data_IF_800079106528
#
_entry.id   IF_800079106528
#
_cell.length_a   1.000
_cell.length_b   1.000
_cell.length_c   1.000
_cell.angle_alpha   90.00
_cell.angle_beta   90.00
_cell.angle_gamma   90.00
#
_symmetry.space_group_name_H-M   'P 1'
#
loop_
_entity.id
_entity.type
_entity.pdbx_description
1 polymer ?
#
# COMPACT_ATOMS: atom_id res chain seq x y z
N UNK A 1 -10.29 23.29 -15.78
CA UNK A 1 -9.41 22.44 -15.63
C UNK A 1 -9.25 21.85 -17.17
N UNK A 2 -8.02 21.68 -17.29
CA UNK A 2 -7.11 21.25 -18.70
C UNK A 2 -7.23 20.15 -18.79
N UNK A 3 -7.91 19.68 -20.45
CA UNK A 3 -7.64 18.26 -20.87
C UNK A 3 -6.54 17.24 -20.73
N UNK A 4 -5.70 18.06 -20.23
CA UNK A 4 -4.48 17.02 -19.71
C UNK A 4 -4.86 16.29 -18.61
N UNK A 5 -5.51 17.11 -17.59
CA UNK A 5 -5.48 16.11 -16.33
C UNK A 5 -6.58 15.23 -16.02
N UNK A 6 -7.68 15.33 -17.49
CA UNK A 6 -8.23 13.90 -17.93
C UNK A 6 -7.24 13.06 -18.48
N UNK A 7 -6.64 12.83 -18.79
CA UNK A 7 -6.28 11.56 -19.99
C UNK A 7 -5.20 11.09 -18.34
N UNK A 8 -4.29 12.00 -17.76
CA UNK A 8 -3.57 11.53 -16.87
C UNK A 8 -4.17 10.86 -16.17
N UNK A 9 -5.50 11.29 -15.37
CA UNK A 9 -6.37 10.11 -14.54
C UNK A 9 -6.86 8.96 -15.52
N UNK A 10 -6.76 8.47 -16.23
CA UNK A 10 -7.87 7.36 -16.99
C UNK A 10 -6.46 6.48 -17.45
N UNK A 11 -5.20 7.49 -17.68
CA UNK A 11 -4.36 6.57 -18.13
C UNK A 11 -3.74 5.43 -17.19
N UNK A 12 -4.16 5.82 -15.53
CA UNK A 12 -3.49 5.27 -14.46
C UNK A 12 -4.26 3.76 -14.10
N UNK A 13 -5.43 3.93 -14.54
CA UNK A 13 -5.90 2.28 -14.56
C UNK A 13 -6.23 1.71 -15.35
N UNK A 14 -5.36 1.94 -17.03
CA UNK A 14 -5.36 0.82 -17.71
C UNK A 14 -4.08 0.32 -17.53
N UNK A 15 -2.73 0.83 -16.66
CA UNK A 15 -1.18 0.57 -16.37
C UNK A 15 -1.21 -0.87 -15.52
N UNK A 16 -2.25 -1.03 -15.00
CA UNK A 16 -1.99 -2.48 -13.90
C UNK A 16 -2.53 -3.52 -14.45
N UNK A 17 -2.58 -3.61 -15.55
CA UNK A 17 -2.99 -4.67 -16.49
C UNK A 17 -1.99 -6.31 -16.77
N UNK A 18 -1.03 -6.07 -16.35
CA UNK A 18 0.19 -7.60 -17.34
C UNK A 18 1.10 -7.68 -15.98
N UNK A 19 0.85 -8.44 -15.09
CA UNK A 19 1.48 -9.58 -14.44
C UNK A 19 0.45 -10.59 -13.60
N UNK A 20 0.55 -12.09 -14.44
CA UNK A 20 0.29 -12.78 -13.98
C UNK A 20 1.21 -14.05 -13.16
N UNK A 21 1.10 -14.38 -12.19
CA UNK A 21 1.79 -15.69 -11.60
C UNK A 21 0.32 -16.82 -10.99
N UNK A 22 0.40 -18.33 -11.05
CA UNK A 22 0.00 -19.01 -11.21
C UNK A 22 -0.06 -19.48 -9.66
N UNK A 23 -1.47 -19.66 -9.14
CA UNK A 23 -2.18 -20.51 -8.04
C UNK A 23 -3.30 -19.34 -7.36
N UNK A 24 -4.09 -20.46 -7.18
CA UNK A 24 -5.04 -19.44 -6.55
C UNK A 24 -5.31 -19.56 -5.26
N UNK A 25 -5.15 -17.62 -4.96
CA UNK A 25 -6.69 -17.48 -3.85
C UNK A 25 -7.04 -15.89 -4.87
N UNK A 26 -8.30 -15.99 -4.42
CA UNK A 26 -8.05 -14.68 -4.97
C UNK A 26 -6.98 -13.60 -3.71
N UNK A 27 -6.43 -12.69 -4.59
CA UNK A 27 -4.98 -12.14 -3.30
C UNK A 27 -5.74 -11.60 -2.87
N UNK A 28 -5.59 -12.23 -1.37
CA UNK A 28 -6.09 -11.43 0.03
C UNK A 28 -4.66 -11.07 0.27
N UNK A 29 -4.85 -9.50 1.25
CA UNK A 29 -3.88 -8.98 1.82
C UNK A 29 -4.23 -8.58 2.80
N UNK A 30 -3.49 -8.54 3.94
CA UNK A 30 -3.46 -8.43 5.52
C UNK A 30 -3.88 -6.46 5.19
N UNK A 31 -4.67 -5.95 5.44
CA UNK A 31 -5.42 -4.25 5.48
C UNK A 31 -5.76 -3.94 6.81
N UNK A 32 -5.16 -2.67 7.53
CA UNK A 32 -5.89 -1.86 8.24
C UNK A 32 -6.07 -0.23 7.49
N UNK A 33 -7.08 -0.45 7.88
CA UNK A 33 -7.18 1.47 7.47
C UNK A 33 -6.53 2.45 8.32
N UNK A 34 -6.30 2.90 7.16
CA UNK A 34 -4.84 4.13 7.84
C UNK A 34 -5.03 4.81 8.95
N UNK A 35 -6.91 5.04 9.05
CA UNK A 35 -7.30 5.67 9.63
C UNK A 35 -7.91 5.18 11.68
N UNK A 36 -7.58 4.04 11.45
CA UNK A 36 -7.60 3.19 12.74
C UNK A 36 -6.08 2.50 13.64
N UNK A 37 -4.88 3.01 12.63
CA UNK A 37 -3.57 3.14 13.70
C UNK A 37 -3.13 1.39 13.60
N UNK A 38 -2.45 1.54 14.28
CA UNK A 38 -1.88 -0.06 14.24
C UNK A 38 -3.00 -1.00 14.86
N UNK A 39 -3.01 -2.35 14.23
CA UNK A 39 -3.91 -3.52 14.47
C UNK A 39 -2.74 -4.56 14.83
N UNK A 40 -2.78 -5.59 15.74
CA UNK A 40 -1.96 -6.64 15.99
C UNK A 40 -2.54 -7.96 14.87
N UNK A 41 -3.39 -7.69 14.55
CA UNK A 41 -3.99 -8.66 13.54
C UNK A 41 -4.82 -8.20 12.29
N UNK A 42 -4.05 -7.42 11.66
CA UNK A 42 -5.04 -7.25 10.11
C UNK A 42 -5.76 -7.83 9.50
N UNK A 43 -6.87 -7.38 9.11
CA UNK A 43 -8.21 -8.52 8.33
C UNK A 43 -7.36 -8.40 6.91
N UNK A 44 -7.69 -10.14 6.34
CA UNK A 44 -7.46 -10.30 4.81
C UNK A 44 -8.51 -9.17 3.99
N UNK A 45 -8.17 -8.52 3.36
CA UNK A 45 -9.67 -8.53 2.33
C UNK A 45 -8.97 -8.42 0.96
N UNK A 46 -9.49 -9.07 -0.17
CA UNK A 46 -9.48 -9.49 -1.48
C UNK A 46 -9.11 -8.25 -2.26
N UNK A 47 -8.15 -8.12 -3.06
CA UNK A 47 -7.47 -7.14 -4.00
C UNK A 47 -8.44 -6.56 -5.53
N UNK A 48 -9.35 -7.65 -5.66
CA UNK A 48 -10.54 -7.57 -6.38
C UNK A 48 -11.79 -8.30 -5.98
N UNK A 49 -12.99 -7.88 -6.27
CA UNK A 49 -13.96 -8.79 -5.90
C UNK A 49 -14.27 -10.40 -6.98
N UNK A 50 -14.25 -11.26 -6.60
CA UNK A 50 -14.33 -12.48 -6.35
C UNK A 50 -15.74 -12.93 -7.15
N UNK A 51 -16.87 -12.30 -7.19
CA UNK A 51 -17.74 -12.61 -8.02
C UNK A 51 -18.20 -11.91 -8.80
N UNK A 52 -17.36 -11.16 -9.78
CA UNK A 52 -17.54 -10.16 -11.11
C UNK A 52 -16.09 -9.96 -11.80
N UNK A 53 -16.41 -9.84 -12.90
CA UNK A 53 -15.23 -9.15 -13.95
C UNK A 53 -15.96 -8.33 -15.09
N UNK A 54 -15.92 -7.63 -15.13
CA UNK A 54 -15.36 -6.26 -16.52
C UNK A 54 -15.49 -6.47 -18.00
N UNK A 55 -16.08 -6.65 -18.39
CA UNK A 55 -16.22 -7.49 -20.02
C UNK A 55 -16.37 -5.57 -20.91
N UNK A 56 -15.10 -5.44 -21.33
CA UNK A 56 -15.08 -4.17 -22.69
C UNK A 56 -15.74 -5.34 -23.97
N UNK A 57 -16.78 -5.06 -24.99
CA UNK A 57 -17.16 -5.08 -26.31
C UNK A 57 -16.30 -3.95 -27.11
N UNK A 58 -15.74 -4.92 -27.86
CA UNK A 58 -15.38 -4.25 -29.71
C UNK A 58 -16.90 -2.88 -29.86
N UNK A 59 -16.34 -2.41 -30.60
CA UNK A 59 -17.37 -1.30 -31.44
C UNK A 59 -18.75 -2.82 -32.37
N UNK A 60 -18.06 -3.67 -32.99
CA UNK A 60 -18.65 -4.50 -34.11
C UNK A 60 -19.33 -5.69 -32.53
N UNK A 61 -18.60 -5.91 -31.98
CA UNK A 61 -19.48 -6.65 -30.83
C UNK A 61 -20.51 -6.44 -30.42
N UNK A 62 -20.88 -4.96 -29.69
CA UNK A 62 -21.46 -4.28 -29.62
C UNK A 62 -23.12 -4.05 -30.24
N UNK A 63 -22.66 -3.69 -31.28
CA UNK A 63 -23.39 -3.16 -32.46
C UNK A 63 -23.85 -5.19 -33.03
N UNK A 64 -23.64 -5.42 -32.44
CA UNK A 64 -23.85 -7.39 -32.72
C UNK A 64 -24.90 -7.97 -31.81
N UNK A 65 -24.64 -7.32 -30.58
CA UNK A 65 -25.00 -7.61 -29.09
C UNK A 65 -26.50 -7.29 -29.31
N UNK A 66 -27.27 -8.34 -28.54
CA UNK A 66 -28.56 -7.90 -27.51
C UNK A 66 -28.43 -7.16 -26.39
N UNK A 67 -27.22 -6.67 -25.84
CA UNK A 67 -27.26 -5.51 -24.67
C UNK A 67 -27.80 -4.63 -24.40
N UNK A 68 -28.24 -4.55 -23.13
CA UNK A 68 -29.19 -3.14 -23.44
C UNK A 68 -28.14 -1.61 -23.63
N UNK A 69 -28.51 -0.80 -24.30
CA UNK A 69 -27.34 0.01 -24.65
C UNK A 69 -27.68 1.05 -23.97
N UNK A 70 -28.78 1.50 -23.40
CA UNK A 70 -29.42 2.44 -22.95
C UNK A 70 -29.94 2.71 -21.56
N UNK A 71 -29.26 1.93 -20.38
CA UNK A 71 -29.65 1.57 -19.49
C UNK A 71 -29.17 2.25 -18.10
N UNK A 72 -29.71 2.37 -17.50
CA UNK A 72 -28.91 3.05 -15.77
C UNK A 72 -28.19 1.83 -15.46
N UNK A 73 -27.13 2.38 -14.23
CA UNK A 73 -26.42 0.99 -13.56
C UNK A 73 -27.19 -0.06 -13.48
N UNK A 74 -26.50 -1.18 -13.16
CA UNK A 74 -27.53 -2.26 -12.59
C UNK A 74 -28.23 -2.90 -13.47
N UNK A 75 -28.50 -2.15 -14.65
CA UNK A 75 -29.53 -2.83 -15.14
C UNK A 75 -28.97 -3.92 -16.01
N UNK A 76 -29.85 -5.16 -16.17
CA UNK A 76 -29.35 -6.53 -16.47
C UNK A 76 -29.72 -7.09 -17.77
N UNK A 77 -29.52 -7.39 -18.18
CA UNK A 77 -29.20 -8.56 -19.85
C UNK A 77 -30.77 -9.58 -19.68
N UNK A 78 -31.34 -9.66 -20.35
CA UNK A 78 -32.13 -10.72 -20.32
C UNK A 78 -31.38 -12.13 -20.42
N UNK A 79 -31.88 -13.22 -19.67
CA UNK A 79 -31.19 -14.31 -19.47
C UNK A 79 -29.85 -14.45 -19.44
N UNK A 80 -28.97 -13.41 -18.45
CA UNK A 80 -27.44 -13.29 -18.46
C UNK A 80 -26.60 -13.41 -20.16
N UNK A 81 -27.30 -13.14 -20.74
CA UNK A 81 -26.50 -13.90 -22.18
C UNK A 81 -26.72 -12.39 -22.87
N UNK A 82 -25.84 -11.96 -23.77
CA UNK A 82 -25.03 -11.09 -24.07
C UNK A 82 -25.70 -11.04 -25.84
N UNK A 83 -26.25 -11.80 -26.17
CA UNK A 83 -26.52 -12.28 -27.73
C UNK A 83 -25.48 -12.61 -28.47
N UNK A 84 -24.17 -12.79 -28.13
CA UNK A 84 -22.98 -13.40 -28.92
C UNK A 84 -22.77 -14.77 -28.95
N UNK A 85 -23.07 -15.49 -29.79
CA UNK A 85 -23.12 -17.01 -29.80
C UNK A 85 -21.95 -17.26 -29.29
N UNK A 86 -20.74 -17.15 -29.27
CA UNK A 86 -19.43 -17.21 -29.10
C UNK A 86 -18.98 -16.72 -27.55
N UNK A 87 -20.12 -15.92 -27.08
CA UNK A 87 -19.26 -14.88 -25.61
C UNK A 87 -20.35 -15.85 -24.86
N UNK A 88 -21.52 -15.81 -25.06
CA UNK A 88 -22.67 -17.05 -24.31
C UNK A 88 -22.08 -18.17 -24.18
N UNK A 89 -21.14 -19.05 -25.16
CA UNK A 89 -20.93 -20.37 -24.62
C UNK A 89 -19.73 -19.47 -23.75
N UNK A 90 -19.06 -19.33 -23.66
CA UNK A 90 -17.76 -18.80 -23.03
C UNK A 90 -18.15 -18.57 -21.49
N UNK A 91 -19.44 -17.86 -21.27
CA UNK A 91 -20.09 -16.96 -20.43
C UNK A 91 -20.73 -18.36 -19.53
N UNK A 92 -21.22 -18.96 -20.31
CA UNK A 92 -22.07 -20.11 -19.71
C UNK A 92 -21.10 -21.31 -18.98
N UNK A 93 -20.56 -21.60 -19.70
CA UNK A 93 -19.08 -22.23 -19.41
C UNK A 93 -18.49 -22.18 -18.37
N UNK A 94 -17.93 -20.51 -17.64
CA UNK A 94 -17.40 -20.11 -16.88
C UNK A 94 -18.47 -19.71 -15.78
N UNK A 95 -19.78 -20.03 -15.98
CA UNK A 95 -20.83 -19.41 -15.24
C UNK A 95 -21.39 -18.59 -14.33
N UNK A 96 -21.44 -17.53 -15.27
CA UNK A 96 -22.16 -16.25 -15.54
C UNK A 96 -23.37 -16.37 -15.45
N UNK A 97 -23.94 -15.48 -14.59
CA UNK A 97 -25.44 -15.36 -13.72
C UNK A 97 -26.00 -13.85 -14.13
N UNK A 98 -26.05 -13.15 -14.61
CA UNK A 98 -26.12 -11.98 -14.65
C UNK A 98 -25.17 -11.26 -15.44
N UNK A 99 -25.37 -10.31 -16.77
CA UNK A 99 -24.54 -9.30 -17.84
C UNK A 99 -24.96 -8.08 -17.10
N UNK A 100 -24.92 -7.00 -16.61
CA UNK A 100 -25.16 -5.75 -16.02
C UNK A 100 -24.55 -4.80 -16.42
N UNK A 101 -25.05 -3.36 -16.67
CA UNK A 101 -24.46 -2.31 -16.84
C UNK A 101 -23.43 -1.81 -15.66
N UNK A 102 -22.23 -1.35 -15.54
CA UNK A 102 -21.03 -1.73 -14.59
C UNK A 102 -21.27 0.26 -13.91
N UNK A 103 -21.70 0.96 -14.75
CA UNK A 103 -21.42 2.63 -14.97
C UNK A 103 -22.68 3.39 -15.12
N UNK A 104 -22.91 4.24 -14.38
CA UNK A 104 -23.41 5.53 -14.95
C UNK A 104 -23.13 5.89 -16.33
N UNK A 105 -23.94 6.26 -17.37
CA UNK A 105 -23.54 6.67 -18.54
C UNK A 105 -23.42 8.23 -18.29
N UNK A 106 -22.38 8.63 -19.17
CA UNK A 106 -21.99 9.98 -19.09
C UNK A 106 -23.41 10.78 -20.13
N UNK A 107 -23.57 11.79 -19.55
CA UNK A 107 -24.17 12.82 -20.18
C UNK A 107 -24.07 13.16 -21.35
N UNK A 108 -22.29 12.99 -21.56
CA UNK A 108 -22.06 13.48 -23.29
C UNK A 108 -22.05 11.49 -23.65
N UNK A 109 -23.28 11.35 -24.40
CA UNK A 109 -22.70 10.02 -24.90
C UNK A 109 -21.69 10.15 -26.12
N UNK A 110 -21.27 10.84 -27.05
CA UNK A 110 -20.65 10.90 -27.76
C UNK A 110 -19.20 10.47 -27.37
N UNK A 111 -18.59 11.11 -25.94
CA UNK A 111 -17.63 11.18 -25.63
C UNK A 111 -17.18 10.12 -25.07
N UNK A 112 -18.33 9.46 -24.34
CA UNK A 112 -18.46 8.10 -24.04
C UNK A 112 -17.91 6.72 -25.25
N UNK A 113 -19.02 7.12 -26.00
CA UNK A 113 -18.83 5.90 -27.29
C UNK A 113 -17.18 6.12 -27.86
N UNK A 114 -16.67 7.78 -28.09
CA UNK A 114 -15.40 7.89 -28.26
C UNK A 114 -14.16 6.90 -27.29
N UNK A 115 -14.60 7.11 -25.90
CA UNK A 115 -14.02 6.83 -24.84
C UNK A 115 -14.07 5.24 -24.60
N UNK A 116 -15.19 4.22 -24.86
CA UNK A 116 -15.43 3.40 -24.91
C UNK A 116 -15.93 2.25 -24.09
N UNK A 117 -16.02 3.58 -23.02
CA UNK A 117 -16.59 3.78 -21.79
C UNK A 117 -18.56 3.00 -21.64
N UNK A 118 -18.86 3.10 -22.74
CA UNK A 118 -20.39 2.59 -23.04
C UNK A 118 -20.40 1.34 -23.56
N UNK A 119 -19.11 1.06 -23.82
CA UNK A 119 -18.87 -0.59 -24.56
C UNK A 119 -18.66 -1.71 -23.25
N UNK A 120 -18.58 -1.33 -21.77
CA UNK A 120 -18.48 -2.03 -20.95
C UNK A 120 -19.55 -2.74 -20.11
N UNK A 121 -19.47 -3.68 -19.52
CA UNK A 121 -20.31 -4.76 -18.97
C UNK A 121 -19.68 -5.72 -17.92
N UNK A 122 -20.86 -5.76 -16.95
CA UNK A 122 -20.31 -6.51 -15.74
C UNK A 122 -20.73 -7.80 -15.90
N UNK A 123 -19.87 -8.49 -15.84
CA UNK A 123 -20.16 -10.43 -15.70
C UNK A 123 -20.29 -10.75 -13.83
N UNK A 124 -21.43 -11.40 -13.56
CA UNK A 124 -21.48 -11.66 -12.18
C UNK A 124 -21.52 -13.01 -12.08
N UNK A 125 -21.38 -13.74 -10.88
CA UNK A 125 -21.46 -15.04 -10.34
C UNK A 125 -21.84 -15.46 -9.21
N UNK A 126 -22.57 -16.53 -9.32
CA UNK A 126 -23.02 -17.04 -7.94
C UNK A 126 -22.09 -17.15 -6.88
N UNK A 127 -20.74 -17.60 -7.65
CA UNK A 127 -19.72 -18.55 -6.20
C UNK A 127 -18.85 -17.60 -6.71
N UNK A 128 -17.97 -17.95 -5.46
CA UNK A 128 -16.44 -16.64 -6.01
C UNK A 128 -15.49 -17.21 -6.70
N UNK A 129 -14.91 -17.39 -7.72
CA UNK A 129 -14.27 -17.97 -8.68
C UNK A 129 -12.88 -17.50 -8.53
N UNK A 130 -11.64 -17.94 -9.24
CA UNK A 130 -10.30 -16.75 -9.85
C UNK A 130 -10.94 -15.93 -11.27
N UNK A 131 -11.05 -14.79 -10.87
CA UNK A 131 -11.73 -14.06 -11.98
C UNK A 131 -10.37 -13.43 -12.90
N UNK A 132 -9.14 -13.86 -12.41
CA UNK A 132 -8.12 -13.33 -13.13
C UNK A 132 -7.93 -14.74 -14.44
N UNK A 133 -8.59 -15.69 -13.90
CA UNK A 133 -8.52 -16.92 -14.98
C UNK A 133 -9.79 -17.19 -15.90
N UNK A 134 -11.01 -16.49 -15.57
CA UNK A 134 -12.34 -16.05 -16.03
C UNK A 134 -12.20 -15.19 -17.20
N UNK A 135 -11.19 -14.00 -16.52
CA UNK A 135 -10.71 -12.84 -17.62
C UNK A 135 -9.87 -13.04 -18.97
N UNK A 136 -8.49 -14.26 -18.53
CA UNK A 136 -8.68 -14.71 -19.79
C UNK A 136 -9.50 -15.44 -20.54
N UNK A 137 -10.20 -16.30 -19.94
CA UNK A 137 -11.13 -17.29 -20.85
C UNK A 137 -11.76 -16.28 -21.82
N UNK A 138 -12.53 -15.13 -21.29
CA UNK A 138 -13.32 -14.11 -21.78
C UNK A 138 -12.89 -12.86 -22.96
N UNK A 139 -11.21 -12.99 -22.39
CA UNK A 139 -10.92 -11.90 -23.46
C UNK A 139 -9.99 -12.63 -24.50
N UNK A 140 -10.28 -14.32 -24.85
CA UNK A 140 -10.13 -14.98 -26.47
C UNK A 140 -11.23 -14.50 -26.90
N UNK A 141 -12.47 -14.27 -26.90
CA UNK A 141 -13.52 -13.87 -27.76
C UNK A 141 -13.08 -12.62 -28.67
N UNK A 142 -13.27 -12.79 -29.94
CA UNK A 142 -13.51 -11.90 -31.07
C UNK A 142 -14.22 -10.57 -30.72
N UNK A 143 -15.45 -10.60 -29.92
CA UNK A 143 -15.90 -9.50 -29.77
C UNK A 143 -15.90 -8.74 -28.95
N UNK A 144 -14.58 -8.97 -27.64
CA UNK A 144 -14.31 -8.74 -26.33
C UNK A 144 -13.05 -7.86 -26.97
N UNK A 145 -13.00 -6.18 -26.42
CA UNK A 145 -11.84 -5.42 -26.48
C UNK A 145 -11.11 -6.12 -25.87
N UNK A 146 -11.38 -5.58 -24.16
CA UNK A 146 -10.55 -5.87 -22.50
C UNK A 146 -11.63 -6.19 -21.90
N UNK A 147 -10.92 -7.14 -20.74
CA UNK A 147 -11.39 -7.53 -19.51
C UNK A 147 -10.86 -7.18 -18.30
N UNK A 148 -11.74 -6.71 -17.65
CA UNK A 148 -10.87 -6.41 -16.26
C UNK A 148 -11.44 -6.51 -14.93
N UNK A 149 -10.55 -7.15 -13.73
CA UNK A 149 -10.70 -7.27 -12.67
C UNK A 149 -11.67 -6.21 -12.32
N UNK A 150 -12.38 -6.30 -10.99
CA UNK A 150 -13.48 -4.98 -10.18
C UNK A 150 -12.13 -4.92 -8.81
N UNK A 151 -11.32 -4.19 -9.48
CA UNK A 151 -10.53 -3.92 -8.42
C UNK A 151 -10.65 -3.29 -6.74
N UNK A 152 -10.65 -3.44 -5.80
CA UNK A 152 -11.06 -3.07 -4.39
C UNK A 152 -9.57 -1.72 -4.25
N UNK A 153 -10.42 -0.84 -4.45
CA UNK A 153 -9.46 0.59 -3.45
C UNK A 153 -9.97 1.14 -1.65
N UNK A 154 -8.94 1.22 -1.51
CA UNK A 154 -8.15 1.61 0.17
C UNK A 154 -8.01 3.37 -0.33
N UNK A 155 -8.64 3.76 1.19
CA UNK A 155 -7.71 4.99 1.50
C UNK A 155 -6.34 5.09 1.69
N UNK A 156 -5.75 5.69 1.46
CA UNK A 156 -4.28 6.19 1.63
C UNK A 156 -3.40 5.87 2.71
N UNK A 157 -2.28 5.13 2.56
CA UNK A 157 -1.81 5.37 4.28
C UNK A 157 -1.29 6.07 4.30
N UNK A 158 -1.61 7.29 5.39
CA UNK A 158 -1.16 8.61 5.73
C UNK A 158 -1.29 8.39 7.04
N UNK A 159 0.08 8.87 7.97
CA UNK A 159 0.14 8.98 9.36
C UNK A 159 -0.48 9.68 10.09
N UNK A 160 -1.57 9.76 11.28
CA UNK A 160 -1.93 10.38 11.42
C UNK A 160 -1.50 11.26 12.66
N UNK A 161 -0.03 10.86 13.09
CA UNK A 161 0.84 11.45 14.02
C UNK A 161 1.15 12.89 13.42
N UNK A 162 0.93 13.81 14.89
CA UNK A 162 1.49 15.79 14.86
C UNK A 162 2.78 15.98 14.41
N UNK A 163 3.60 14.92 14.35
CA UNK A 163 5.01 15.75 13.64
C UNK A 163 5.15 15.09 12.19
N UNK A 164 4.30 14.30 12.09
CA UNK A 164 4.50 13.56 10.60
C UNK A 164 4.62 14.46 9.43
N UNK A 165 3.84 15.77 9.53
CA UNK A 165 4.02 16.40 8.75
C UNK A 165 5.46 17.39 8.20
N UNK A 166 6.17 17.37 9.43
CA UNK A 166 7.81 17.71 9.10
C UNK A 166 8.79 16.56 9.03
N UNK A 167 8.02 15.31 8.62
CA UNK A 167 8.70 14.44 7.95
C UNK A 167 8.93 14.66 6.58
N UNK A 168 10.07 14.95 6.20
CA UNK A 168 10.47 15.87 4.71
C UNK A 168 11.27 14.29 4.19
N UNK A 169 11.68 13.59 5.11
CA UNK A 169 12.66 11.97 4.80
C UNK A 169 11.57 10.71 3.80
N UNK A 170 10.15 11.36 4.32
CA UNK A 170 9.16 9.76 3.98
C UNK A 170 8.27 10.85 2.64
N UNK A 171 8.04 11.92 2.88
CA UNK A 171 7.09 13.20 1.99
C UNK A 171 7.98 14.57 2.14
N UNK A 172 8.82 14.99 0.96
CA UNK A 172 9.39 15.86 0.40
C UNK A 172 8.25 16.88 -0.30
N UNK A 173 8.00 17.65 0.75
CA UNK A 173 7.03 18.74 -0.13
C UNK A 173 8.01 19.88 -0.29
N UNK A 174 9.48 20.00 -0.30
CA UNK A 174 10.21 21.33 0.67
C UNK A 174 9.65 22.14 1.60
N UNK A 175 8.81 21.24 2.42
CA UNK A 175 8.78 22.01 3.74
C UNK A 175 9.93 21.97 5.11
N UNK A 176 11.14 21.50 4.53
CA UNK A 176 12.05 21.96 5.51
C UNK A 176 12.72 23.31 5.81
N UNK A 177 12.22 24.08 6.61
CA UNK A 177 13.18 25.34 7.01
C UNK A 177 14.55 25.51 6.56
N UNK A 178 15.12 26.74 5.91
CA UNK A 178 16.07 26.80 5.55
C UNK A 178 17.03 27.07 6.82
N UNK A 179 18.76 26.60 6.39
CA UNK A 179 19.88 26.51 7.91
C UNK A 179 20.16 27.71 7.71
N UNK A 180 20.12 28.36 8.90
CA UNK A 180 21.01 29.68 8.80
C UNK A 180 22.54 29.17 9.33
N UNK A 181 23.37 29.64 8.36
CA UNK A 181 24.72 29.51 7.75
C UNK A 181 25.62 30.23 8.87
N UNK A 182 24.59 31.49 8.70
CA UNK A 182 25.52 32.83 10.10
C UNK A 182 25.39 32.81 10.99
N UNK A 183 24.59 32.42 12.02
CA UNK A 183 24.00 32.30 13.52
C UNK A 183 24.03 30.96 14.08
N UNK A 184 22.91 30.22 14.00
CA UNK A 184 22.60 29.25 14.93
C UNK A 184 22.80 27.65 14.71
N UNK A 185 23.27 27.86 13.19
CA UNK A 185 23.33 26.38 12.56
C UNK A 185 21.98 25.70 12.57
N UNK A 186 21.08 26.32 12.50
CA UNK A 186 19.31 25.42 12.59
C UNK A 186 18.39 26.17 11.55
N UNK A 187 17.64 24.79 11.30
CA UNK A 187 16.82 24.88 10.24
C UNK A 187 15.26 26.51 11.09
N UNK A 188 15.96 27.30 10.99
CA UNK A 188 14.67 28.61 11.58
C UNK A 188 14.20 29.20 10.67
N UNK A 189 15.26 29.44 9.25
CA UNK A 189 14.86 30.06 8.62
C UNK A 189 13.53 30.10 7.95
N UNK A 190 12.89 31.24 7.41
CA UNK A 190 11.45 31.36 7.03
C UNK A 190 11.20 30.96 5.51
N UNK A 191 12.46 30.57 4.99
CA UNK A 191 12.41 30.26 3.30
C UNK A 191 12.32 29.10 3.90
N UNK A 192 11.90 28.15 2.81
CA UNK A 192 11.77 26.32 2.65
C UNK A 192 12.72 25.85 1.94
N UNK A 193 13.29 24.94 2.37
CA UNK A 193 14.20 23.91 1.44
C UNK A 193 13.91 22.72 1.32
N UNK A 194 14.54 22.46 0.19
CA UNK A 194 14.27 20.52 -0.18
C UNK A 194 13.78 20.68 -2.23
N UNK A 195 14.04 19.58 -2.65
CA UNK A 195 13.70 19.60 -3.60
C UNK A 195 12.53 18.25 -3.49
N UNK A 196 11.34 18.78 -3.97
CA UNK A 196 9.96 18.02 -3.97
C UNK A 196 10.00 16.68 -4.59
N UNK A 197 9.54 15.76 -3.57
CA UNK A 197 9.62 14.14 -4.23
C UNK A 197 11.00 13.43 -3.85
N UNK A 198 12.01 13.97 -3.65
CA UNK A 198 13.87 13.80 -3.02
C UNK A 198 13.17 13.03 -1.23
N UNK A 199 12.52 12.31 -1.64
CA UNK A 199 12.38 11.55 -0.38
C UNK A 199 12.29 9.91 -0.24
N UNK A 200 11.70 9.11 1.04
CA UNK A 200 11.88 7.59 0.72
C UNK A 200 10.84 7.00 -0.28
N UNK A 201 10.21 7.64 -0.95
CA UNK A 201 8.93 7.41 -0.91
C UNK A 201 7.76 6.48 -0.01
N UNK A 202 8.09 6.68 0.83
CA UNK A 202 6.98 6.21 1.93
C UNK A 202 5.69 5.75 2.10
N UNK A 203 4.79 6.79 1.31
CA UNK A 203 3.65 7.00 1.33
C UNK A 203 3.21 5.63 0.02
N UNK A 204 3.94 5.56 -0.91
CA UNK A 204 3.64 4.88 -1.87
C UNK A 204 4.28 3.29 -1.51
N UNK A 205 5.35 3.34 -0.42
CA UNK A 205 5.31 1.91 0.01
C UNK A 205 4.57 1.03 0.51
N UNK A 206 3.82 2.63 1.62
CA UNK A 206 2.60 1.78 2.79
C UNK A 206 1.23 1.64 1.68
N UNK A 207 1.31 2.93 0.56
CA UNK A 207 -0.34 2.53 -0.36
C UNK A 207 0.24 0.84 -1.04
N UNK A 208 1.21 0.44 -1.06
CA UNK A 208 2.07 -0.65 -1.62
C UNK A 208 1.74 -1.76 -1.06
N UNK A 209 2.05 -2.18 0.19
CA UNK A 209 2.15 -3.02 1.55
C UNK A 209 0.82 -3.02 1.91
N UNK A 210 -0.07 -2.33 2.03
CA UNK A 210 -1.14 -2.49 2.83
C UNK A 210 -1.34 -1.86 4.35
N UNK A 211 -0.13 -1.03 4.75
CA UNK A 211 0.30 -0.95 5.89
C UNK A 211 1.81 -0.65 6.63
N UNK A 212 1.70 -0.37 7.63
CA UNK A 212 3.39 0.20 8.21
C UNK A 212 4.23 -0.87 8.53
N UNK A 213 3.89 -2.17 8.05
CA UNK A 213 4.97 -3.15 8.52
C UNK A 213 3.91 -4.37 9.34
N UNK A 214 4.50 -5.59 9.57
CA UNK A 214 3.65 -6.41 10.89
C UNK A 214 4.93 -6.07 11.86
N UNK A 215 4.32 -6.54 13.11
CA UNK A 215 5.19 -6.72 14.81
C UNK A 215 5.59 -8.35 14.66
N UNK A 216 5.72 -8.99 13.99
CA UNK A 216 6.46 -10.20 13.66
C UNK A 216 7.63 -10.09 12.88
N UNK A 217 7.73 -8.76 12.45
CA UNK A 217 8.97 -8.16 11.73
C UNK A 217 10.06 -7.94 13.05
N UNK A 218 11.29 -8.17 13.10
CA UNK A 218 11.79 -7.66 14.26
C UNK A 218 13.12 -7.30 14.03
N UNK A 219 13.16 -5.85 14.32
CA UNK A 219 14.51 -5.27 13.43
C UNK A 219 15.47 -4.65 14.49
N UNK A 220 16.61 -5.20 14.85
CA UNK A 220 17.86 -5.11 15.64
C UNK A 220 18.16 -3.80 15.56
N UNK A 221 18.36 -2.67 16.84
CA UNK A 221 18.81 -1.06 16.41
C UNK A 221 20.02 -1.58 17.81
N UNK A 222 21.21 -2.13 16.95
CA UNK A 222 22.68 -2.18 17.88
C UNK A 222 23.11 -0.46 17.71
N UNK A 223 22.91 0.00 19.01
CA UNK A 223 23.56 1.53 18.65
C UNK A 223 23.93 1.65 20.32
N UNK A 224 23.64 3.09 20.42
CA UNK A 224 23.39 3.44 22.11
C UNK A 224 22.86 2.77 23.78
N UNK A 225 21.45 2.27 23.11
CA UNK A 225 20.45 2.08 23.76
C UNK A 225 19.53 2.18 23.07
N UNK A 226 17.85 2.11 23.58
CA UNK A 226 16.83 2.40 23.27
C UNK A 226 16.06 2.67 24.71
N UNK A 227 15.99 4.18 24.87
CA UNK A 227 14.40 4.24 25.44
C UNK A 227 13.40 3.14 25.99
N UNK A 228 13.73 2.34 26.64
CA UNK A 228 12.80 1.20 27.20
C UNK A 228 11.24 1.60 27.09
N UNK A 229 10.91 2.46 27.60
CA UNK A 229 10.00 3.27 28.38
C UNK A 229 9.07 4.37 27.18
N UNK A 230 9.68 4.46 25.78
CA UNK A 230 9.23 5.24 24.89
C UNK A 230 7.69 4.68 24.26
N UNK A 231 6.92 5.54 25.13
CA UNK A 231 5.55 5.32 24.80
C UNK A 231 5.01 5.42 22.91
N UNK A 232 6.09 5.41 21.88
CA UNK A 232 5.90 5.46 20.43
C UNK A 232 6.63 4.31 19.92
N UNK A 233 7.18 3.42 21.10
CA UNK A 233 8.38 2.31 20.11
C UNK A 233 7.64 0.97 20.93
N UNK A 234 7.51 -0.07 19.88
CA UNK A 234 7.49 -1.37 20.29
C UNK A 234 8.61 -1.90 20.81
N UNK A 235 8.93 -2.38 21.41
CA UNK A 235 9.72 -3.03 21.99
C UNK A 235 9.67 -4.75 22.25
N UNK A 236 10.53 -5.75 21.69
CA UNK A 236 11.25 -6.76 22.63
C UNK A 236 11.93 -6.94 22.96
N UNK A 237 12.42 -8.34 23.50
CA UNK A 237 14.10 -8.25 24.31
C UNK A 237 15.02 -7.92 23.41
N UNK A 238 15.65 -6.90 24.94
CA UNK A 238 17.10 -6.51 24.10
C UNK A 238 18.25 -6.70 25.04
N UNK A 239 19.37 -6.14 24.56
CA UNK A 239 20.31 -6.46 25.58
C UNK A 239 21.51 -5.46 25.88
N UNK A 240 22.30 -5.46 26.55
CA UNK A 240 23.34 -4.94 27.18
C UNK A 240 24.72 -5.25 27.02
N UNK A 241 25.80 -5.04 25.79
CA UNK A 241 27.20 -5.08 25.52
C UNK A 241 27.83 -4.19 26.11
N UNK A 242 27.56 -3.60 25.81
CA UNK A 242 28.26 -2.31 26.62
C UNK A 242 28.62 -2.24 28.10
N UNK A 243 28.14 -2.82 28.64
CA UNK A 243 27.81 -2.90 30.28
C UNK A 243 27.68 -4.05 30.49
N UNK A 244 27.22 -5.31 29.91
CA UNK A 244 27.44 -6.84 29.94
C UNK A 244 25.83 -7.14 30.48
N UNK A 245 24.80 -6.42 30.66
CA UNK A 245 23.96 -6.86 31.31
C UNK A 245 22.80 -6.62 30.25
N UNK A 246 21.37 -6.94 31.11
CA UNK A 246 19.81 -7.61 30.87
C UNK A 246 19.10 -6.00 30.03
N UNK A 247 19.77 -4.97 30.25
CA UNK A 247 19.06 -3.40 30.42
C UNK A 247 19.80 -2.68 29.24
N UNK A 248 18.96 -2.75 28.11
CA UNK A 248 19.63 -1.85 26.92
C UNK A 248 18.92 -0.89 26.88
N UNK A 249 18.12 0.20 27.74
CA UNK A 249 17.87 1.85 27.88
C UNK A 249 18.96 2.41 27.60
N UNK A 250 19.16 3.33 26.78
CA UNK A 250 19.19 4.39 26.68
C UNK A 250 20.25 5.68 28.05
N UNK A 251 20.74 5.02 28.46
CA UNK A 251 21.33 5.62 29.61
C UNK A 251 22.39 5.86 29.66
N UNK A 252 23.09 6.14 28.51
CA UNK A 252 25.14 6.67 29.06
C UNK A 252 24.68 8.06 29.16
N UNK A 253 26.15 8.68 28.89
CA UNK A 253 26.46 9.99 29.23
C UNK A 253 26.27 10.89 28.01
N UNK A 254 25.95 9.92 26.74
CA UNK A 254 25.50 10.70 25.65
C UNK A 254 24.43 10.35 25.08
N UNK A 255 23.04 9.97 25.92
CA UNK A 255 22.04 8.88 25.04
C UNK A 255 21.36 10.02 23.87
N UNK A 256 20.08 8.72 23.42
CA UNK A 256 19.30 9.48 22.51
C UNK A 256 19.53 8.79 21.05
N UNK A 257 20.70 8.59 20.55
CA UNK A 257 20.99 8.09 18.75
C UNK A 257 20.40 6.95 18.78
N UNK A 258 20.43 6.05 19.33
CA UNK A 258 19.96 4.79 19.39
C UNK A 258 18.31 4.75 19.38
N UNK A 259 17.61 5.67 20.13
CA UNK A 259 16.22 6.23 20.60
C UNK A 259 16.31 6.78 18.93
N UNK A 260 16.33 7.77 18.52
CA UNK A 260 16.61 8.39 17.34
C UNK A 260 16.62 7.53 16.13
N UNK A 261 17.31 6.32 15.72
CA UNK A 261 17.37 5.67 15.02
C UNK A 261 16.14 4.67 15.25
N UNK A 262 15.83 4.16 16.21
CA UNK A 262 14.51 3.45 16.53
C UNK A 262 13.38 4.27 16.13
N UNK A 263 13.42 5.28 16.53
CA UNK A 263 12.08 6.09 16.26
C UNK A 263 11.83 6.62 14.38
N UNK A 264 12.77 6.34 13.78
CA UNK A 264 13.04 6.27 11.87
C UNK A 264 12.72 5.36 11.74
N UNK A 265 13.05 4.45 12.21
CA UNK A 265 12.33 3.16 11.75
C UNK A 265 10.59 2.71 12.34
N UNK A 266 10.39 2.95 13.14
CA UNK A 266 9.33 1.64 13.64
C UNK A 266 8.99 2.61 15.07
N UNK A 267 8.62 4.35 14.75
CA UNK A 267 7.53 5.23 15.82
C UNK A 267 6.13 4.81 15.42
N UNK A 268 5.29 4.64 16.38
CA UNK A 268 4.28 4.21 15.87
C UNK A 268 3.31 4.85 14.91
N UNK A 269 2.07 4.71 14.29
CA UNK A 269 1.11 5.73 14.08
C UNK A 269 0.08 5.31 14.93
N UNK A 270 0.63 5.98 15.91
CA UNK A 270 -0.65 6.40 17.19
C UNK A 270 -0.97 7.38 17.67
N UNK A 271 -1.07 8.46 16.94
CA UNK A 271 -1.13 9.89 17.01
C UNK A 271 -0.79 10.58 17.99
N UNK A 272 0.55 10.17 18.08
CA UNK A 272 2.02 11.20 19.14
C UNK A 272 2.63 11.03 18.30
N UNK A 273 3.58 12.21 18.88
CA UNK A 273 4.90 11.81 18.42
C UNK A 273 5.16 11.92 16.53
N UNK A 274 5.38 11.13 16.10
CA UNK A 274 6.26 10.54 14.93
C UNK A 274 5.70 9.85 13.91
N UNK A 275 6.30 9.08 12.86
CA UNK A 275 6.25 8.22 12.19
C UNK A 275 7.04 7.48 11.74
N UNK A 276 7.57 6.23 11.90
CA UNK A 276 8.90 5.33 11.27
C UNK A 276 8.57 5.05 9.77
N UNK A 277 9.19 4.81 9.23
CA UNK A 277 9.37 4.05 7.93
C UNK A 277 8.38 2.76 8.04
N UNK A 278 8.64 1.92 8.81
CA UNK A 278 8.04 0.29 9.20
C UNK A 278 7.30 0.89 10.43
N UNK A 279 6.15 1.53 11.44
CA UNK A 279 5.55 1.58 11.89
C UNK A 279 4.72 0.71 12.98
N UNK A 280 4.64 -0.27 12.11
CA UNK A 280 4.34 -1.70 12.27
C UNK A 280 5.23 -2.89 13.01
N UNK A 281 6.23 -2.47 13.16
CA UNK A 281 7.32 -3.79 13.60
C UNK A 281 7.85 -3.59 14.80
N UNK A 282 8.30 -4.28 15.44
CA UNK A 282 9.44 -4.65 16.59
C UNK A 282 10.49 -3.98 16.77
N UNK A 283 11.05 -3.48 18.08
CA UNK A 283 12.05 -3.09 17.58
C UNK A 283 13.00 -4.03 18.90
N UNK A 284 14.06 -4.45 18.31
CA UNK A 284 15.20 -5.37 19.62
C UNK A 284 16.13 -4.51 20.44
N UNK A 285 16.40 -3.86 21.36
CA UNK A 285 17.32 -2.92 21.47
C UNK A 285 18.48 -3.76 21.94
N UNK A 286 19.64 -3.31 20.95
CA UNK A 286 20.89 -3.65 21.45
C UNK A 286 22.05 -3.03 21.64
N UNK A 287 22.38 -2.69 22.81
CA UNK A 287 22.82 -1.26 23.72
C UNK A 287 24.45 -1.79 23.16
N UNK A 288 25.49 -1.33 22.46
CA UNK A 288 26.74 -1.42 22.80
C UNK A 288 27.49 -0.25 23.01
N UNK A 289 27.08 0.62 23.34
CA UNK A 289 27.68 1.79 24.17
C UNK A 289 27.91 1.91 25.29
N UNK A 290 28.99 1.67 25.79
CA UNK A 290 29.17 1.64 27.41
C UNK A 290 28.71 3.02 28.26
N UNK A 291 28.45 3.10 29.66
CA UNK A 291 27.87 4.56 30.28
C UNK A 291 28.55 5.87 30.14
N UNK A 292 29.50 5.72 28.95
CA UNK A 292 30.68 7.18 28.84
C UNK A 292 29.73 7.20 27.58
N UNK A 293 29.39 6.12 26.74
CA UNK A 293 29.00 6.82 25.33
C UNK A 293 30.16 5.60 24.45
N UNK A 294 31.45 4.72 24.91
CA UNK A 294 32.15 4.67 24.12
C UNK A 294 31.61 3.00 23.61
N UNK A 295 31.86 2.90 22.34
CA UNK A 295 31.33 1.40 21.33
C UNK A 295 32.84 0.83 21.15
N UNK A 296 32.94 -0.21 21.70
CA UNK A 296 33.85 -1.51 20.98
C UNK A 296 33.34 -2.35 20.43
N UNK A 297 33.83 -2.57 19.30
CA UNK A 297 33.77 -3.82 18.25
C UNK A 297 33.45 -5.22 18.51
N UNK A 298 33.81 -5.75 19.83
CA UNK A 298 33.22 -7.02 20.14
C UNK A 298 32.16 -6.92 20.84
N UNK A 299 31.42 -5.63 21.56
CA UNK A 299 30.40 -5.81 21.97
C UNK A 299 29.13 -5.72 20.64
N UNK A 300 30.20 -4.84 19.74
CA UNK A 300 28.93 -4.70 18.11
C UNK A 300 28.94 -6.30 17.75
N UNK A 301 30.06 -7.09 17.36
CA UNK A 301 30.19 -8.20 17.16
C UNK A 301 29.43 -8.88 17.86
N UNK A 302 29.04 -8.98 19.29
CA UNK A 302 28.26 -10.05 19.83
C UNK A 302 26.98 -9.74 19.80
N UNK A 303 26.57 -8.58 19.85
CA UNK A 303 25.32 -7.96 19.33
C UNK A 303 25.38 -8.32 18.06
N UNK A 304 25.41 -8.50 17.01
CA UNK A 304 25.22 -9.08 16.00
C UNK A 304 24.90 -10.68 15.70
N UNK A 305 25.42 -11.21 16.48
CA UNK A 305 25.22 -12.36 16.92
C UNK A 305 23.82 -12.81 17.68
N UNK A 306 23.79 -12.11 18.76
CA UNK A 306 22.42 -12.57 19.34
C UNK A 306 21.43 -11.65 18.67
N UNK A 307 21.47 -10.52 17.78
CA UNK A 307 20.42 -10.20 16.35
C UNK A 307 19.99 -11.76 16.03
N UNK A 308 20.99 -12.24 15.14
CA UNK A 308 20.39 -13.56 14.34
C UNK A 308 20.08 -14.71 15.29
N UNK A 309 20.68 -14.75 16.67
CA UNK A 309 20.28 -16.29 17.09
C UNK A 309 18.60 -15.69 17.95
N UNK A 310 18.52 -14.64 18.05
CA UNK A 310 16.95 -14.44 19.10
C UNK A 310 16.08 -13.37 17.83
N UNK A 311 16.36 -13.54 16.75
CA UNK A 311 15.12 -14.03 15.61
C UNK A 311 14.77 -12.21 15.21
N UNK A 312 15.89 -11.74 15.21
CA UNK A 312 16.32 -10.41 14.64
C UNK A 312 15.82 -11.09 12.79
N UNK A 313 15.01 -10.17 12.42
CA UNK A 313 14.94 -10.00 10.52
C UNK A 313 15.88 -9.01 10.01
N UNK A 314 16.15 -7.96 10.90
CA UNK A 314 16.95 -6.97 10.53
C UNK A 314 17.83 -6.35 11.39
#
# INVERSE_FOLDING_TARGET
MSRKALATTLALFALILLLASPGFAADTRAFVPAQDGYATQAPEVATYAADRVLVQLTRNGLAASRLPQLLDKGARAPGAATGLASLDALAAAAGVRAVERPYDLPADAAKAADLGVDRWFMFRFETKQDMAEVAKTLGRDPAVEAVSLDWVAFPAAVPADPLYADHWGHNNTAQLPGLDWGGTYDHTLTTTVGTVGFDANAQVAWDGSQGYGSSSVVVAIIDSGVDIDHPDLRLVTGYDFGSNDTNPDDNSTSAGHGTCCAGVVASMNNTIGCAGIAAGVSIMPLKVATATGAMYFSAIQSALYYAADNGADI
#
